data_IF_171009343727
#
_entry.id   IF_171009343727
#
_cell.length_a   1.000
_cell.length_b   1.000
_cell.length_c   1.000
_cell.angle_alpha   90.00
_cell.angle_beta   90.00
_cell.angle_gamma   90.00
#
_symmetry.space_group_name_H-M   'P 1'
#
loop_
_entity.id
_entity.type
_entity.pdbx_description
1 polymer ?
#
# COMPACT_ATOMS: atom_id res chain seq x y z
N UNK A 1 -6.81 2.30 0.94
CA UNK A 1 -6.73 1.55 -0.35
C UNK A 1 -7.70 0.74 -0.87
N UNK A 2 -8.75 0.31 0.60
CA UNK A 2 -10.32 -0.22 0.73
C UNK A 2 -10.95 0.29 -0.35
N UNK A 3 -11.15 1.11 0.08
CA UNK A 3 -12.65 2.47 -0.38
C UNK A 3 -12.31 2.89 -1.83
N UNK A 4 -10.60 3.11 -2.29
CA UNK A 4 -10.31 3.46 -3.61
C UNK A 4 -10.06 1.99 -4.67
N UNK A 5 -10.40 0.93 -4.25
CA UNK A 5 -10.39 -0.29 -4.93
C UNK A 5 -11.82 -0.65 -4.74
N UNK A 6 -12.35 0.05 -4.05
CA UNK A 6 -13.77 -0.24 -4.53
C UNK A 6 -14.35 0.74 -5.73
N UNK A 7 -13.79 2.39 -5.21
CA UNK A 7 -14.10 3.48 -6.64
C UNK A 7 -13.40 3.13 -7.81
N UNK A 8 -13.09 2.49 -8.03
CA UNK A 8 -11.71 1.80 -9.34
C UNK A 8 -12.02 0.69 -9.79
N UNK A 9 -12.20 -0.58 -8.82
CA UNK A 9 -12.41 -2.05 -9.54
C UNK A 9 -13.84 -2.31 -9.74
N UNK A 10 -14.40 -1.38 -8.80
CA UNK A 10 -16.26 -2.58 -8.88
C UNK A 10 -16.84 -1.57 -9.45
N UNK A 11 -18.23 -2.12 -9.35
CA UNK A 11 -19.42 -1.76 -10.81
C UNK A 11 -20.16 -0.83 -9.94
N UNK A 12 -20.57 0.14 -10.98
CA UNK A 12 -21.92 0.84 -10.24
C UNK A 12 -22.60 0.44 -9.18
N UNK A 13 -23.39 -1.01 -9.67
CA UNK A 13 -24.09 -1.69 -8.56
C UNK A 13 -23.36 -1.80 -7.36
N UNK A 14 -22.11 -1.87 -7.24
CA UNK A 14 -21.48 -2.24 -6.00
C UNK A 14 -21.05 -1.25 -5.47
N UNK A 15 -21.07 -0.03 -6.12
CA UNK A 15 -21.07 0.78 -5.44
C UNK A 15 -22.04 1.39 -4.26
N UNK A 16 -23.41 1.30 -4.26
CA UNK A 16 -23.99 1.59 -4.15
C UNK A 16 -23.95 0.38 -2.45
N UNK A 17 -23.76 -0.57 -2.72
CA UNK A 17 -23.87 -2.10 -1.61
C UNK A 17 -22.64 -1.67 -0.83
N UNK A 18 -21.57 -0.58 -1.08
CA UNK A 18 -20.24 -1.14 -0.53
C UNK A 18 -19.58 0.49 -0.55
N UNK A 19 -19.08 1.46 -1.64
CA UNK A 19 -18.84 2.64 -1.30
C UNK A 19 -19.56 3.32 -0.21
N UNK A 20 -20.77 3.74 -0.31
CA UNK A 20 -21.49 4.68 0.78
C UNK A 20 -21.80 4.16 2.45
N UNK A 21 -21.61 2.65 2.23
CA UNK A 21 -21.56 2.46 3.68
C UNK A 21 -20.06 2.71 4.31
N UNK A 22 -18.64 2.48 3.04
CA UNK A 22 -17.57 2.73 3.82
C UNK A 22 -17.09 3.94 4.28
N UNK A 23 -17.98 5.12 3.25
CA UNK A 23 -17.79 6.06 3.16
C UNK A 23 -18.34 7.36 5.02
N UNK A 24 -19.50 6.16 5.51
CA UNK A 24 -20.44 6.36 6.41
C UNK A 24 -19.20 5.27 7.94
N UNK A 25 -18.60 4.89 7.45
CA UNK A 25 -17.74 4.25 8.85
C UNK A 25 -18.74 2.83 8.83
N UNK A 26 -19.76 2.80 8.35
CA UNK A 26 -20.36 1.54 8.71
C UNK A 26 -20.36 0.35 8.23
N UNK A 27 -18.60 0.25 7.24
CA UNK A 27 -17.99 -0.41 6.61
C UNK A 27 -16.64 -0.39 6.57
N UNK A 28 -16.11 -0.62 7.56
CA UNK A 28 -14.45 -0.88 7.85
C UNK A 28 -13.62 -1.92 6.73
N UNK A 29 -13.10 -1.82 6.26
CA UNK A 29 -12.07 -2.74 5.51
C UNK A 29 -10.50 -2.81 5.12
N UNK A 30 -9.73 -3.22 4.75
CA UNK A 30 -8.73 -3.66 4.37
C UNK A 30 -8.19 -4.10 3.29
N UNK A 31 -7.16 -4.12 2.80
CA UNK A 31 -6.59 -4.77 1.48
C UNK A 31 -6.32 -5.91 1.71
N UNK A 32 -6.47 -6.76 1.40
CA UNK A 32 -5.74 -8.48 1.48
C UNK A 32 -5.09 -9.14 0.36
N UNK A 33 -4.09 -8.51 0.21
CA UNK A 33 -3.21 -9.04 -0.99
C UNK A 33 -2.20 -10.12 -0.91
N UNK A 34 -0.99 -9.40 0.19
CA UNK A 34 0.06 -10.17 0.14
C UNK A 34 -0.59 -11.11 1.12
N UNK A 35 0.41 -12.47 0.85
CA UNK A 35 0.40 -13.64 1.16
C UNK A 35 2.07 -13.74 2.40
N UNK A 36 1.99 -14.14 2.82
CA UNK A 36 3.33 -15.39 4.03
C UNK A 36 4.40 -15.52 2.51
N UNK A 37 3.61 -16.35 1.78
CA UNK A 37 4.78 -16.57 0.59
C UNK A 37 4.90 -15.77 -0.30
N UNK A 38 4.09 -14.54 -0.64
CA UNK A 38 3.85 -13.93 -1.87
C UNK A 38 3.78 -12.31 -1.48
N UNK A 39 4.99 -11.50 -1.80
CA UNK A 39 5.03 -10.17 -1.53
C UNK A 39 4.91 -9.11 -2.83
N UNK A 40 6.13 -9.32 -3.01
CA UNK A 40 5.92 -8.62 -4.40
C UNK A 40 5.74 -9.33 -6.04
N UNK A 41 5.75 -11.02 -6.03
CA UNK A 41 5.17 -11.29 -6.78
C UNK A 41 3.62 -11.80 -6.81
N UNK A 42 2.44 -10.65 -6.97
CA UNK A 42 1.40 -11.38 -6.96
C UNK A 42 0.68 -11.92 -7.81
N UNK A 43 1.19 -12.21 -8.94
CA UNK A 43 1.33 -13.48 -9.87
C UNK A 43 1.16 -14.82 -9.01
N UNK A 44 2.29 -14.57 -8.86
CA UNK A 44 2.30 -15.99 -7.74
C UNK A 44 0.89 -16.60 -6.25
N UNK A 45 0.25 -15.77 -5.80
CA UNK A 45 -0.58 -15.48 -4.50
C UNK A 45 -1.40 -17.25 -4.66
N UNK A 46 -1.57 -17.53 -3.52
CA UNK A 46 -1.77 -18.78 -3.67
C UNK A 46 -2.97 -18.92 -2.68
N UNK A 47 -3.94 -18.07 -2.30
CA UNK A 47 -5.48 -17.66 -1.99
C UNK A 47 -5.77 -18.31 -3.10
N UNK A 48 -6.87 -19.35 -2.73
CA UNK A 48 -8.07 -19.60 -4.36
C UNK A 48 -9.13 -18.94 -3.49
N UNK A 49 -9.80 -19.15 -4.75
CA UNK A 49 -11.68 -18.31 -4.84
C UNK A 49 -12.34 -19.82 -5.69
N UNK A 50 -12.68 -20.39 -5.54
CA UNK A 50 -13.25 -21.35 -6.38
C UNK A 50 -14.79 -21.37 -6.87
N UNK A 51 -15.33 -21.10 -8.41
CA UNK A 51 -16.52 -21.34 -8.26
C UNK A 51 -17.35 -22.43 -8.03
N UNK A 52 -18.72 -22.28 -7.44
CA UNK A 52 -19.60 -22.92 -7.06
C UNK A 52 -20.79 -23.11 -7.72
N UNK A 53 -21.40 -23.30 -8.94
CA UNK A 53 -22.85 -23.07 -9.74
C UNK A 53 -23.88 -24.00 -9.02
N UNK A 54 -23.68 -24.24 -7.79
CA UNK A 54 -24.81 -25.07 -7.33
C UNK A 54 -25.33 -24.33 -5.91
N UNK A 55 -24.56 -23.22 -5.27
CA UNK A 55 -25.04 -22.24 -4.97
C UNK A 55 -24.87 -20.33 -5.47
N UNK A 56 -24.38 -20.55 -6.35
CA UNK A 56 -23.82 -19.43 -7.12
C UNK A 56 -23.00 -18.34 -6.32
N UNK A 57 -22.01 -19.05 -5.75
CA UNK A 57 -21.12 -18.43 -4.82
C UNK A 57 -19.87 -18.74 -4.77
N UNK A 58 -18.94 -17.70 -4.27
CA UNK A 58 -17.49 -18.27 -4.13
C UNK A 58 -16.66 -19.21 -3.50
N UNK A 59 -16.43 -20.00 -3.34
CA UNK A 59 -15.38 -20.89 -1.89
C UNK A 59 -14.24 -20.42 -2.02
N UNK A 60 -13.97 -19.05 -1.40
CA UNK A 60 -12.35 -18.74 -0.42
C UNK A 60 -11.85 -19.74 0.24
N UNK A 61 -10.21 -20.04 -0.03
CA UNK A 61 -9.91 -20.85 0.80
C UNK A 61 -8.36 -20.49 0.82
N UNK A 62 -7.57 -21.02 1.96
CA UNK A 62 -5.83 -20.69 2.28
C UNK A 62 -5.14 -22.13 2.27
N UNK A 63 -5.22 -22.81 0.74
CA UNK A 63 -4.28 -24.00 0.82
C UNK A 63 -3.27 -24.47 1.58
N UNK A 64 -2.58 -23.60 2.26
CA UNK A 64 -1.32 -23.59 2.99
C UNK A 64 -0.74 -22.67 3.87
N UNK A 65 -0.01 -22.97 4.60
CA UNK A 65 0.21 -21.35 5.89
C UNK A 65 1.16 -20.04 4.92
N UNK A 66 1.71 -20.59 3.79
CA UNK A 66 2.44 -19.63 2.59
C UNK A 66 1.41 -18.58 2.13
N UNK A 67 -0.29 -19.37 1.91
CA UNK A 67 -1.10 -18.41 1.22
C UNK A 67 -1.67 -17.59 2.31
N UNK A 68 -1.46 -17.83 3.72
CA UNK A 68 -2.16 -16.77 4.96
C UNK A 68 -1.55 -15.34 4.12
N UNK A 69 -2.78 -14.40 4.26
CA UNK A 69 -2.97 -13.14 3.91
C UNK A 69 -1.85 -12.71 5.63
N UNK A 70 -1.03 -11.77 5.37
CA UNK A 70 0.04 -11.33 6.08
C UNK A 70 0.61 -10.29 5.57
N UNK A 71 0.59 -9.26 6.43
CA UNK A 71 0.80 -7.72 6.70
C UNK A 71 -0.24 -7.02 6.27
N UNK A 72 -1.66 -6.96 6.04
CA UNK A 72 -3.06 -6.31 5.60
C UNK A 72 -3.15 -4.89 6.86
N UNK A 73 -2.89 -3.93 7.00
CA UNK A 73 -3.48 -2.88 7.94
C UNK A 73 -5.12 -3.09 8.37
N UNK A 74 -4.65 -2.69 9.49
CA UNK A 74 -5.97 -2.60 10.30
C UNK A 74 -7.31 -4.10 10.47
N UNK A 75 -6.36 -5.19 9.74
CA UNK A 75 -7.27 -6.30 9.80
C UNK A 75 -7.19 -7.30 10.99
N UNK A 76 -6.01 -7.13 11.99
CA UNK A 76 -5.64 -7.83 12.99
C UNK A 76 -6.84 -7.67 14.13
N UNK A 77 -7.85 -6.43 14.15
CA UNK A 77 -8.80 -6.09 15.04
C UNK A 77 -10.16 -5.17 14.57
N UNK A 78 -9.75 -4.30 13.64
CA UNK A 78 -10.42 -3.02 13.26
C UNK A 78 -11.44 -3.26 11.60
N UNK A 79 -10.56 -4.09 10.77
CA UNK A 79 -11.54 -4.26 9.54
C UNK A 79 -12.44 -5.16 10.15
N UNK A 80 -13.74 -5.18 9.27
CA UNK A 80 -14.88 -6.18 9.34
C UNK A 80 -15.22 -6.50 8.51
N UNK A 81 -14.92 -5.80 7.10
CA UNK A 81 -14.73 -6.57 5.56
C UNK A 81 -12.78 -6.39 4.94
N UNK A 82 -12.94 -6.86 4.01
CA UNK A 82 -11.50 -7.19 3.50
C UNK A 82 -11.81 -7.38 1.75
N UNK A 83 -10.58 -6.48 1.11
CA UNK A 83 -10.62 -7.02 -0.44
C UNK A 83 -9.58 -7.79 -0.71
N UNK A 84 -10.15 -9.22 -1.10
CA UNK A 84 -9.19 -10.44 -0.75
C UNK A 84 -8.27 -10.56 -2.49
N UNK A 85 -7.53 -10.78 -2.30
CA UNK A 85 -6.83 -10.71 -3.81
C UNK A 85 -6.44 -12.32 -3.87
N UNK A 86 -7.21 -13.16 -4.77
CA UNK A 86 -7.52 -14.83 -4.95
C UNK A 86 -7.41 -14.88 -6.05
N UNK A 87 -6.65 -16.12 -6.21
CA UNK A 87 -6.65 -16.87 -7.89
C UNK A 87 -8.14 -17.42 -8.49
N UNK A 88 -8.52 -16.61 -8.75
CA UNK A 88 -10.30 -17.00 -9.13
C UNK A 88 -10.30 -18.62 -10.21
N UNK A 89 -10.78 -19.19 -9.83
CA UNK A 89 -10.91 -21.07 -10.60
C UNK A 89 -12.03 -21.06 -10.81
N UNK A 90 -12.46 -21.78 -12.01
CA UNK A 90 -13.81 -21.93 -12.90
C UNK A 90 -13.47 -23.01 -13.57
N UNK A 91 -14.10 -24.36 -13.92
CA UNK A 91 -14.64 -24.93 -15.18
C UNK A 91 -13.15 -25.62 -14.99
N UNK A 92 -12.48 -26.01 -13.80
CA UNK A 92 -11.63 -26.61 -13.49
C UNK A 92 -10.03 -25.78 -14.23
N UNK A 93 -10.34 -24.23 -14.69
CA UNK A 93 -8.91 -23.29 -15.21
C UNK A 93 -8.74 -22.51 -13.72
N UNK A 94 -7.44 -22.21 -14.17
CA UNK A 94 -7.30 -21.03 -13.30
C UNK A 94 -7.67 -19.42 -14.01
N UNK A 95 -8.05 -18.94 -13.99
CA UNK A 95 -8.15 -17.59 -14.39
C UNK A 95 -7.03 -15.92 -13.79
N UNK A 96 -6.05 -16.66 -13.37
CA UNK A 96 -5.10 -15.54 -11.84
C UNK A 96 -5.62 -14.71 -11.38
N UNK A 97 -5.50 -13.62 -10.53
CA UNK A 97 -5.51 -13.02 -9.53
C UNK A 97 -6.72 -12.17 -9.44
N UNK A 98 -7.84 -12.27 -8.87
CA UNK A 98 -8.95 -11.30 -8.84
C UNK A 98 -9.01 -10.77 -7.59
N UNK A 99 -9.56 -9.31 -7.59
CA UNK A 99 -10.42 -8.87 -6.11
C UNK A 99 -11.74 -9.65 -5.74
N UNK A 100 -11.74 -9.70 -4.32
CA UNK A 100 -13.23 -10.20 -4.11
C UNK A 100 -13.45 -9.15 -2.81
N UNK A 101 -14.78 -9.34 -2.69
CA UNK A 101 -15.24 -7.99 -1.48
C UNK A 101 -15.47 -9.30 -0.38
N UNK A 102 -15.18 -9.49 1.07
CA UNK A 102 -15.28 -10.62 1.93
C UNK A 102 -15.50 -9.49 3.24
N UNK A 103 -16.93 -10.20 3.76
CA UNK A 103 -16.98 -9.88 5.56
C UNK A 103 -16.15 -11.13 6.31
N UNK A 104 -15.23 -10.20 7.01
CA UNK A 104 -14.18 -10.69 7.80
C UNK A 104 -14.92 -11.00 9.17
N UNK A 105 -15.71 -10.25 9.47
CA UNK A 105 -16.36 -9.89 11.07
C UNK A 105 -17.72 -10.23 11.34
N UNK A 106 -18.39 -10.37 11.82
CA UNK A 106 -19.76 -10.18 11.92
C UNK A 106 -19.78 -8.51 12.55
N UNK A 107 -20.82 -7.90 12.12
CA UNK A 107 -21.19 -6.22 12.58
C UNK A 107 -21.91 -6.67 14.04
N UNK A 108 -22.31 -7.59 14.72
CA UNK A 108 -22.92 -7.42 15.41
C UNK A 108 -22.11 -7.23 17.00
N UNK A 109 -20.90 -8.19 16.88
CA UNK A 109 -20.76 -8.48 18.47
C UNK A 109 -18.74 -8.53 17.79
N UNK A 110 -18.99 -8.26 16.19
CA UNK A 110 -17.18 -8.45 15.80
C UNK A 110 -16.37 -9.42 15.67
N UNK A 111 -16.33 -10.72 16.05
CA UNK A 111 -16.57 -12.11 15.85
C UNK A 111 -16.12 -12.50 14.27
N UNK A 112 -14.53 -12.87 14.06
CA UNK A 112 -14.33 -13.61 12.74
C UNK A 112 -15.88 -14.33 12.45
N UNK A 113 -16.06 -14.50 11.09
CA UNK A 113 -16.97 -14.90 10.04
C UNK A 113 -16.50 -15.85 10.54
N UNK A 114 -17.60 -17.41 10.46
CA UNK A 114 -17.36 -18.55 9.98
C UNK A 114 -15.97 -18.99 9.01
N UNK A 115 -14.84 -19.58 9.37
CA UNK A 115 -14.75 -19.77 8.54
C UNK A 115 -13.01 -18.68 8.31
N UNK A 116 -12.99 -17.75 8.80
CA UNK A 116 -12.49 -16.77 8.85
C UNK A 116 -11.16 -16.91 10.47
N UNK A 117 -10.36 -17.12 10.36
CA UNK A 117 -9.18 -17.02 11.62
C UNK A 117 -8.06 -15.16 11.07
N UNK A 118 -8.31 -14.93 12.10
CA UNK A 118 -7.15 -13.28 11.81
C UNK A 118 -6.72 -12.98 13.18
N UNK A 119 -5.76 -12.51 13.44
CA UNK A 119 -5.36 -11.51 14.12
C UNK A 119 -4.23 -11.08 14.29
N UNK A 120 -4.02 -10.13 15.15
CA UNK A 120 -2.28 -8.92 14.64
C UNK A 120 -0.80 -9.81 14.37
N UNK A 121 0.16 -9.51 13.35
CA UNK A 121 0.92 -10.24 13.04
C UNK A 121 2.34 -10.24 14.66
N UNK A 122 1.92 -8.79 15.37
CA UNK A 122 2.42 -8.81 16.64
C UNK A 122 3.52 -7.72 16.38
N UNK A 123 4.56 -7.50 17.02
CA UNK A 123 5.89 -6.64 17.35
C UNK A 123 6.51 -6.11 15.98
N UNK A 124 6.21 -4.78 15.44
CA UNK A 124 6.90 -3.98 14.63
C UNK A 124 8.24 -3.25 14.93
N UNK A 125 9.23 -3.00 13.75
CA UNK A 125 10.09 -2.03 14.25
C UNK A 125 9.84 -0.52 14.46
N UNK A 126 8.72 -0.17 13.99
CA UNK A 126 8.14 0.68 14.08
C UNK A 126 6.48 0.54 13.60
N UNK A 127 5.49 1.68 13.39
CA UNK A 127 4.00 1.07 13.12
C UNK A 127 3.33 0.50 14.22
N UNK A 128 3.67 1.11 15.49
CA UNK A 128 3.05 0.27 16.35
C UNK A 128 1.46 0.57 16.72
N UNK A 129 1.04 1.66 16.34
CA UNK A 129 -0.20 2.44 16.58
C UNK A 129 -1.13 1.66 14.90
N UNK A 130 -0.58 0.81 14.49
CA UNK A 130 -1.05 -0.04 13.11
C UNK A 130 -0.74 -1.35 13.55
N UNK A 131 -2.08 -1.96 13.59
CA UNK A 131 -2.23 -3.44 13.67
C UNK A 131 -1.90 -3.88 12.14
N UNK A 132 -1.12 -4.77 12.35
CA UNK A 132 -1.14 -5.78 11.22
C UNK A 132 -1.37 -6.77 10.96
N UNK A 133 -2.61 -7.48 10.00
CA UNK A 133 -2.92 -8.41 10.39
C UNK A 133 -2.32 -9.57 9.73
N UNK A 134 -2.75 -11.13 10.28
CA UNK A 134 -2.93 -11.83 9.45
C UNK A 134 -4.32 -12.50 9.37
N UNK A 135 -4.62 -13.24 8.55
CA UNK A 135 -5.63 -14.14 7.84
C UNK A 135 -5.76 -15.37 7.13
N UNK A 136 -6.07 -16.19 7.41
CA UNK A 136 -6.58 -17.54 7.26
C UNK A 136 -8.07 -17.82 6.92
N UNK A 137 -8.54 -18.35 5.79
CA UNK A 137 -9.49 -18.74 5.27
C UNK A 137 -9.94 -19.65 4.90
N UNK A 138 -10.96 -20.69 5.84
CA UNK A 138 -11.51 -22.38 5.38
C UNK A 138 -12.76 -22.26 4.84
N UNK A 139 -12.66 -22.64 3.53
CA UNK A 139 -14.13 -22.61 2.66
C UNK A 139 -14.75 -21.79 2.77
N UNK A 140 -14.54 -20.40 2.81
CA UNK A 140 -15.13 -19.31 3.36
C UNK A 140 -15.94 -18.88 1.87
N UNK A 141 -17.46 -18.68 1.92
CA UNK A 141 -18.21 -18.84 1.00
C UNK A 141 -18.70 -17.15 1.19
N UNK A 142 -18.58 -16.92 -0.33
CA UNK A 142 -19.69 -15.70 -0.80
C UNK A 142 -20.33 -15.82 -1.99
N UNK A 143 -21.14 -14.62 -2.23
CA UNK A 143 -22.13 -14.60 -3.20
C UNK A 143 -21.28 -14.42 -4.56
N UNK A 144 -21.38 -14.69 -5.61
CA UNK A 144 -20.55 -14.20 -7.04
C UNK A 144 -20.45 -13.05 -7.06
N UNK A 145 -21.25 -12.35 -7.02
CA UNK A 145 -21.85 -10.91 -7.25
C UNK A 145 -20.54 -10.08 -6.03
N UNK A 146 -19.72 -10.95 -4.87
CA UNK A 146 -19.01 -9.84 -4.56
C UNK A 146 -17.26 -10.01 -4.73
N UNK A 147 -17.49 -10.35 -6.11
CA UNK A 147 -16.20 -9.96 -7.05
C UNK A 147 -16.30 -9.12 -7.72
N UNK A 148 -15.25 -7.88 -7.44
CA UNK A 148 -15.52 -6.45 -7.80
C UNK A 148 -15.34 -6.42 -9.55
N UNK A 149 -16.02 -6.68 -10.42
CA UNK A 149 -16.48 -6.58 -11.33
C UNK A 149 -16.27 -5.10 -12.60
N UNK A 150 -15.88 -4.76 -12.58
CA UNK A 150 -15.50 -3.86 -13.32
C UNK A 150 -15.10 -3.96 -14.53
N UNK A 151 -13.96 -4.38 -14.96
CA UNK A 151 -12.78 -5.04 -15.63
C UNK A 151 -13.12 -6.54 -15.69
N UNK A 152 -13.37 -7.17 -14.82
CA UNK A 152 -13.64 -8.96 -14.81
C UNK A 152 -14.54 -9.30 -14.56
N UNK A 153 -14.72 -10.54 -14.84
CA UNK A 153 -16.78 -10.71 -14.47
C UNK A 153 -16.50 -12.42 -14.85
N UNK A 154 -17.21 -12.88 -14.04
CA UNK A 154 -17.65 -14.76 -14.10
C UNK A 154 -19.15 -14.62 -14.15
N UNK A 155 -19.63 -14.86 -15.40
CA UNK A 155 -20.99 -15.03 -15.39
C UNK A 155 -21.53 -16.25 -14.69
N UNK A 156 -22.76 -16.54 -14.80
CA UNK A 156 -23.50 -17.86 -13.84
C UNK A 156 -23.03 -19.32 -14.81
N UNK A 157 -22.95 -19.31 -16.11
CA UNK A 157 -22.51 -19.71 -16.64
C UNK A 157 -21.05 -20.20 -16.15
N UNK A 158 -20.32 -19.32 -15.80
CA UNK A 158 -19.10 -19.82 -15.51
C UNK A 158 -17.89 -19.51 -16.27
N UNK A 159 -18.16 -18.51 -17.10
CA UNK A 159 -17.13 -18.20 -18.01
C UNK A 159 -16.62 -16.75 -17.70
N UNK A 160 -15.22 -16.35 -17.70
CA UNK A 160 -14.76 -15.46 -17.31
C UNK A 160 -14.38 -14.50 -18.58
N UNK A 161 -14.91 -13.56 -18.53
CA UNK A 161 -14.98 -12.09 -19.11
C UNK A 161 -13.66 -11.37 -18.87
N UNK A 162 -13.01 -10.50 -19.83
CA UNK A 162 -12.44 -9.18 -19.08
C UNK A 162 -12.80 -8.12 -20.07
N UNK A 163 -13.14 -7.04 -19.06
CA UNK A 163 -13.09 -6.06 -20.17
C UNK A 163 -11.80 -5.21 -20.19
N UNK A 164 -11.43 -4.64 -21.07
CA UNK A 164 -10.15 -3.49 -21.34
C UNK A 164 -8.67 -4.34 -21.06
N UNK A 165 -7.93 -3.71 -20.08
CA UNK A 165 -6.58 -4.15 -19.55
C UNK A 165 -6.68 -4.62 -18.72
N UNK A 166 -6.40 -6.21 -17.52
CA UNK A 166 -6.49 -6.49 -16.54
C UNK A 166 -4.74 -6.09 -16.22
N UNK A 167 -4.36 -5.07 -16.09
CA UNK A 167 -2.96 -4.61 -15.37
C UNK A 167 -4.08 -3.42 -14.93
N UNK A 168 -5.03 -3.30 -15.17
CA UNK A 168 -5.88 -1.78 -14.01
C UNK A 168 -5.82 -2.57 -12.51
N UNK A 169 -6.08 -3.94 -12.66
CA UNK A 169 -6.06 -4.09 -11.02
C UNK A 169 -5.11 -3.77 -10.32
N UNK A 170 -3.51 -3.95 -10.56
CA UNK A 170 -2.84 -3.25 -10.20
C UNK A 170 -3.06 -1.67 -10.02
N UNK A 171 -4.01 -0.73 -10.68
CA UNK A 171 -3.59 0.31 -10.47
C UNK A 171 -3.68 1.20 -9.12
N UNK A 172 -4.36 0.85 -8.07
CA UNK A 172 -4.82 0.87 -7.04
C UNK A 172 -3.09 0.76 -6.26
N UNK A 173 -1.85 -0.34 -6.82
CA UNK A 173 -0.81 -0.38 -6.19
C UNK A 173 0.02 1.22 -6.84
N UNK A 174 -0.33 1.71 -8.20
CA UNK A 174 0.16 2.47 -8.78
C UNK A 174 -0.27 4.11 -7.88
N UNK A 175 -1.03 3.77 -7.36
CA UNK A 175 -1.67 4.74 -6.34
C UNK A 175 -0.79 5.16 -5.07
N UNK A 176 -0.72 4.06 -4.91
CA UNK A 176 0.11 3.65 -3.23
C UNK A 176 1.41 4.32 -3.78
N UNK A 177 1.80 3.83 -4.70
CA UNK A 177 3.06 4.10 -5.62
C UNK A 177 3.65 5.58 -5.86
N UNK A 178 2.50 6.64 -6.01
CA UNK A 178 2.73 7.97 -6.16
C UNK A 178 2.34 8.55 -4.72
N UNK A 179 2.01 8.40 -3.59
CA UNK A 179 1.86 8.76 -2.45
C UNK A 179 2.99 8.96 -1.30
N UNK A 180 4.08 7.52 -1.56
CA UNK A 180 5.48 6.86 -1.46
C UNK A 180 6.20 8.09 -2.29
N UNK A 181 5.97 8.40 -3.21
CA UNK A 181 7.02 8.68 -3.77
C UNK A 181 6.77 11.01 -3.55
N UNK A 182 5.36 10.81 -3.13
CA UNK A 182 5.17 12.32 -2.86
C UNK A 182 5.40 12.86 -1.07
N UNK A 183 5.10 11.73 -0.87
CA UNK A 183 5.37 11.77 1.13
C UNK A 183 6.91 11.76 1.31
N UNK A 184 7.53 10.97 0.66
CA UNK A 184 9.21 10.82 0.90
C UNK A 184 10.20 12.26 1.55
N UNK A 185 9.70 13.10 0.29
CA UNK A 185 10.37 14.56 0.26
C UNK A 185 10.06 14.86 1.74
N UNK A 186 8.46 14.90 2.35
CA UNK A 186 8.44 15.74 3.22
C UNK A 186 8.80 14.85 4.44
N UNK A 187 9.27 13.57 4.69
CA UNK A 187 9.51 13.25 5.55
C UNK A 187 10.95 13.19 5.45
N UNK A 188 11.91 13.39 4.57
CA UNK A 188 13.29 13.80 4.65
C UNK A 188 13.54 15.11 5.04
N UNK A 189 12.81 16.84 4.55
CA UNK A 189 12.57 18.05 4.95
C UNK A 189 12.70 17.45 6.56
N UNK A 190 11.84 17.16 6.80
CA UNK A 190 11.33 16.91 8.68
C UNK A 190 12.38 16.62 9.33
N UNK A 191 13.16 15.84 8.95
CA UNK A 191 14.22 15.33 9.54
C UNK A 191 15.38 16.24 9.42
N UNK A 192 15.64 17.18 8.16
CA UNK A 192 16.95 17.50 7.83
C UNK A 192 16.61 19.44 9.01
N UNK A 193 15.27 19.34 8.90
CA UNK A 193 14.96 20.61 9.35
C UNK A 193 14.98 20.41 10.88
N UNK A 194 14.99 18.89 11.84
CA UNK A 194 14.80 19.31 13.16
C UNK A 194 17.03 19.17 12.99
N UNK A 195 17.94 18.57 12.15
CA UNK A 195 19.16 18.57 12.31
C UNK A 195 19.55 19.61 11.99
N UNK A 196 19.44 20.16 11.03
CA UNK A 196 20.03 21.76 10.50
C UNK A 196 19.64 22.80 11.76
N UNK A 197 18.30 22.53 12.45
CA UNK A 197 17.77 23.08 13.57
C UNK A 197 18.97 23.11 14.81
N UNK A 198 19.19 21.90 14.93
CA UNK A 198 20.08 21.10 16.36
C UNK A 198 21.53 21.66 15.85
N UNK A 199 21.83 21.42 14.75
CA UNK A 199 23.21 21.94 13.96
C UNK A 199 23.75 22.61 14.41
N UNK A 200 23.02 24.39 14.15
CA UNK A 200 22.94 26.11 14.54
C UNK A 200 23.00 26.16 15.64
N UNK A 201 22.22 25.57 16.81
CA UNK A 201 22.47 25.54 18.08
C UNK A 201 23.74 24.71 18.81
N UNK A 202 23.37 23.56 18.85
CA UNK A 202 25.07 22.82 19.29
C UNK A 202 26.29 22.91 18.82
N UNK A 203 27.00 23.28 19.96
CA UNK A 203 28.49 23.54 19.84
C UNK A 203 29.00 22.32 20.15
N UNK A 204 30.57 22.37 19.89
CA UNK A 204 31.47 20.78 20.36
C UNK A 204 32.77 21.70 19.43
N UNK A 205 33.67 21.40 20.46
CA UNK A 205 35.05 21.47 20.39
C UNK A 205 35.58 22.59 19.74
N UNK A 206 36.83 23.25 20.48
CA UNK A 206 37.41 24.63 20.21
C UNK A 206 38.55 23.94 18.82
N UNK A 207 39.13 25.13 17.90
CA UNK A 207 39.91 25.36 16.87
C UNK A 207 41.15 25.92 18.32
N UNK A 208 42.30 25.43 17.92
CA UNK A 208 43.78 25.30 19.04
C UNK A 208 43.85 27.16 19.20
N UNK A 209 43.68 27.56 18.22
CA UNK A 209 44.05 29.23 17.91
C UNK A 209 42.68 30.23 18.17
N UNK A 210 41.53 29.30 18.30
CA UNK A 210 40.00 30.38 18.26
C UNK A 210 39.29 30.66 19.25
N UNK A 211 38.60 31.18 19.13
CA UNK A 211 37.79 32.08 20.29
C UNK A 211 37.52 31.42 21.59
N UNK A 212 37.33 32.27 22.50
CA UNK A 212 37.01 30.82 23.73
C UNK A 212 35.99 30.37 23.99
N UNK A 213 34.56 31.12 22.76
CA UNK A 213 33.57 30.02 22.60
C UNK A 213 33.65 29.14 21.61
N UNK A 214 33.31 27.71 22.40
CA UNK A 214 33.20 26.13 21.31
C UNK A 214 32.19 26.59 19.57
N UNK A 215 32.61 25.76 18.68
CA UNK A 215 32.19 26.09 17.44
C UNK A 215 31.07 25.76 17.19
N UNK A 216 30.10 25.95 16.47
CA UNK A 216 28.68 25.19 16.07
C UNK A 216 29.10 24.09 15.30
N UNK A 217 28.18 23.15 15.54
CA UNK A 217 28.31 22.18 14.40
C UNK A 217 28.47 22.46 13.08
N UNK A 218 27.52 23.24 12.88
CA UNK A 218 27.06 23.82 10.71
C UNK A 218 28.00 24.40 10.55
N UNK A 219 28.97 25.30 11.81
CA UNK A 219 30.55 25.92 11.21
C UNK A 219 31.51 24.82 10.55
N UNK A 220 31.28 23.57 10.60
CA UNK A 220 32.53 22.71 10.66
C UNK A 220 32.22 21.98 8.54
N UNK A 221 32.81 22.03 8.13
CA UNK A 221 32.31 21.74 6.76
C UNK A 221 32.43 20.20 6.55
N UNK A 222 32.91 19.38 7.56
CA UNK A 222 32.42 17.65 7.44
C UNK A 222 31.13 18.17 8.20
N UNK A 223 30.69 18.37 8.94
CA UNK A 223 29.08 18.39 9.31
C UNK A 223 28.11 18.70 8.02
N UNK A 224 28.57 20.37 7.41
CA UNK A 224 27.81 20.50 6.50
C UNK A 224 27.60 19.16 5.03
N UNK A 225 29.23 18.83 4.79
CA UNK A 225 28.91 17.67 3.87
C UNK A 225 27.98 17.21 3.89
N UNK A 226 27.61 16.26 4.91
CA UNK A 226 27.06 15.32 5.39
C UNK A 226 25.31 15.78 5.05
N UNK A 227 24.63 16.89 5.24
CA UNK A 227 23.49 17.00 5.19
C UNK A 227 22.83 18.21 3.96
N UNK A 228 24.10 18.66 3.15
CA UNK A 228 24.18 19.26 1.94
C UNK A 228 23.53 18.38 1.17
N UNK A 229 23.85 17.82 0.86
CA UNK A 229 23.03 16.51 -0.79
C UNK A 229 22.20 15.78 -0.32
N UNK A 230 21.38 15.68 1.06
CA UNK A 230 20.42 15.47 1.14
C UNK A 230 19.21 16.58 1.13
N UNK A 231 19.51 17.63 1.51
CA UNK A 231 19.10 19.29 1.41
C UNK A 231 18.78 19.30 -0.06
N UNK A 232 19.57 18.80 -0.87
CA UNK A 232 19.73 19.06 -2.18
C UNK A 232 18.60 17.58 -2.94
N UNK A 233 18.46 16.72 -2.93
CA UNK A 233 17.96 15.31 -2.55
C UNK A 233 16.51 15.80 -2.40
N UNK A 234 16.20 16.47 -1.30
CA UNK A 234 14.76 16.83 -0.79
C UNK A 234 13.79 17.41 -2.15
N UNK A 235 14.45 18.60 -2.33
CA UNK A 235 14.12 19.78 -3.07
C UNK A 235 14.01 19.16 -4.66
N UNK A 236 15.17 18.09 -5.16
CA UNK A 236 14.95 17.32 -6.37
C UNK A 236 13.84 16.80 -6.37
N UNK A 237 13.47 15.64 -5.30
CA UNK A 237 12.99 15.02 -5.00
C UNK A 237 11.13 15.62 -5.09
N UNK A 238 11.34 17.17 -4.19
CA UNK A 238 9.96 17.60 -4.12
C UNK A 238 9.67 18.65 -5.57
N UNK A 239 10.41 18.82 -6.55
CA UNK A 239 10.08 19.30 -7.43
C UNK A 239 9.60 18.38 -8.63
N UNK A 240 9.66 17.20 -8.57
CA UNK A 240 10.02 16.38 -9.73
C UNK A 240 7.72 15.85 -8.98
N UNK A 241 7.35 15.93 -7.84
CA UNK A 241 6.27 15.41 -6.98
C UNK A 241 5.22 16.03 -8.24
N UNK A 242 5.32 17.29 -8.54
CA UNK A 242 3.83 17.81 -9.25
C UNK A 242 4.19 16.92 -10.86
N UNK A 243 5.07 17.28 -11.25
CA UNK A 243 4.87 16.60 -12.86
C UNK A 243 4.50 15.10 -12.78
N UNK A 244 4.87 14.14 -11.41
CA UNK A 244 4.30 12.58 -11.31
C UNK A 244 3.14 13.00 -11.08
N UNK A 245 2.41 13.72 -10.56
CA UNK A 245 0.94 14.21 -10.02
C UNK A 245 0.05 14.36 -11.49
N UNK A 246 0.55 15.03 -12.00
CA UNK A 246 -0.22 15.62 -13.04
C UNK A 246 -0.35 14.14 -14.05
N UNK A 247 1.16 13.79 -14.31
CA UNK A 247 0.95 12.98 -15.13
C UNK A 247 0.20 11.23 -14.71
N UNK A 248 -0.01 10.89 -13.40
CA UNK A 248 -1.32 10.20 -12.71
C UNK A 248 -2.80 10.92 -12.98
N UNK A 249 -2.90 12.16 -12.89
CA UNK A 249 -4.24 12.66 -12.91
C UNK A 249 -4.25 12.06 -14.32
N UNK A 250 -3.88 12.68 -15.53
CA UNK A 250 -3.89 12.06 -17.02
C UNK A 250 -3.88 10.61 -17.59
N UNK A 251 -3.11 10.16 -16.84
CA UNK A 251 -3.53 8.79 -17.11
C UNK A 251 -4.91 8.44 -16.47
N UNK A 252 -5.29 8.06 -15.29
CA UNK A 252 -6.34 7.99 -14.74
C UNK A 252 -7.40 8.63 -16.34
N UNK A 253 -7.69 10.03 -16.20
CA UNK A 253 -8.38 10.80 -17.41
C UNK A 253 -8.48 9.62 -18.45
N UNK A 254 -7.83 9.39 -19.22
CA UNK A 254 -7.39 8.71 -20.56
C UNK A 254 -8.04 6.97 -20.16
N UNK A 255 -7.96 6.23 -19.05
CA UNK A 255 -8.42 5.39 -18.43
C UNK A 255 -9.56 5.65 -18.88
N UNK A 256 -10.74 6.74 -18.27
CA UNK A 256 -11.85 6.70 -18.47
C UNK A 256 -12.57 6.68 -19.72
N UNK A 257 -11.97 6.91 -20.50
CA UNK A 257 -11.59 6.51 -22.17
C UNK A 257 -11.47 6.03 -23.07
N UNK A 258 -10.81 4.26 -22.30
CA UNK A 258 -10.62 3.08 -22.70
C UNK A 258 -9.22 3.07 -23.05
N UNK A 259 -8.66 4.57 -22.63
CA UNK A 259 -6.80 4.43 -23.21
C UNK A 259 -5.96 4.14 -22.00
N UNK A 260 -5.41 3.21 -21.79
CA UNK A 260 -4.73 2.39 -21.32
C UNK A 260 -3.04 2.75 -21.44
N UNK A 261 -2.80 4.01 -22.81
CA UNK A 261 -1.52 3.68 -23.32
C UNK A 261 -0.11 4.38 -22.00
N UNK A 262 -0.86 5.06 -21.26
CA UNK A 262 0.15 5.44 -20.41
C UNK A 262 0.48 5.16 -19.05
N UNK A 263 -0.34 4.01 -19.00
CA UNK A 263 0.14 2.89 -17.91
C UNK A 263 1.42 2.39 -17.61
N UNK A 264 2.34 2.29 -18.67
CA UNK A 264 3.36 1.33 -18.52
C UNK A 264 4.20 2.20 -18.61
N UNK A 265 3.96 3.75 -19.09
CA UNK A 265 4.99 4.48 -18.65
C UNK A 265 4.55 5.13 -17.10
N UNK A 266 3.95 5.06 -16.81
CA UNK A 266 3.64 5.24 -15.25
C UNK A 266 3.68 4.74 -14.49
N UNK A 267 3.35 2.89 -14.66
CA UNK A 267 4.56 2.01 -13.96
C UNK A 267 5.61 1.90 -13.75
N UNK A 268 6.65 2.24 -14.78
CA UNK A 268 7.69 2.19 -14.92
C UNK A 268 8.51 3.31 -13.99
N UNK A 269 7.68 5.09 -14.43
CA UNK A 269 8.21 6.11 -13.46
C UNK A 269 8.41 6.02 -11.84
N UNK A 270 6.81 5.48 -11.45
CA UNK A 270 6.70 5.52 -9.68
C UNK A 270 7.37 3.91 -9.33
N UNK A 271 7.77 3.06 -10.39
CA UNK A 271 8.78 2.27 -9.23
C UNK A 271 9.96 2.73 -9.77
N UNK A 272 10.24 3.58 -10.52
CA UNK A 272 12.38 4.32 -10.15
C UNK A 272 12.13 4.80 -9.61
N UNK A 273 10.97 5.92 -9.33
CA UNK A 273 11.34 6.92 -8.39
C UNK A 273 10.76 6.14 -6.95
N UNK A 274 9.74 5.48 -6.63
CA UNK A 274 9.66 4.77 -5.02
C UNK A 274 11.00 4.49 -4.87
N UNK A 275 11.72 3.28 -5.60
CA UNK A 275 12.82 3.23 -4.80
C UNK A 275 13.84 4.38 -4.35
N UNK A 276 13.94 5.27 -5.61
CA UNK A 276 15.22 6.06 -5.32
C UNK A 276 15.11 6.78 -4.15
N UNK A 277 13.41 7.40 -4.02
CA UNK A 277 13.27 8.12 -3.14
C UNK A 277 13.26 7.64 -1.44
N UNK A 278 12.36 6.51 -1.63
CA UNK A 278 12.61 5.88 0.15
C UNK A 278 13.99 5.88 -0.12
N UNK A 279 14.83 5.00 -0.45
CA UNK A 279 16.25 4.68 -0.44
C UNK A 279 17.06 6.29 0.38
N UNK A 280 16.93 7.42 -0.64
CA UNK A 280 17.54 8.48 -0.37
C UNK A 280 17.05 8.89 0.90
N UNK A 281 15.39 8.87 0.91
CA UNK A 281 14.89 9.44 2.59
C UNK A 281 15.04 8.57 3.62
N UNK A 282 15.22 6.99 3.58
CA UNK A 282 16.10 6.45 4.41
C UNK A 282 17.00 6.78 5.37
N UNK A 283 18.17 6.78 4.00
CA UNK A 283 19.49 6.76 4.35
C UNK A 283 19.74 8.64 5.10
N UNK A 284 18.78 9.60 4.48
CA UNK A 284 18.65 11.02 4.90
C UNK A 284 18.16 11.23 6.22
N UNK A 285 17.27 10.33 6.69
CA UNK A 285 16.83 10.61 8.14
C UNK A 285 17.93 9.81 8.75
N UNK A 286 18.85 8.68 8.29
CA UNK A 286 19.21 7.72 9.73
C UNK A 286 20.57 8.73 9.75
N UNK A 287 20.94 9.55 8.47
CA UNK A 287 22.20 10.68 8.44
C UNK A 287 21.69 11.49 9.39
N UNK A 288 20.40 12.51 9.14
CA UNK A 288 20.66 13.12 10.12
C UNK A 288 20.90 12.76 11.56
N UNK A 289 20.25 11.49 12.26
CA UNK A 289 19.85 11.07 13.22
C UNK A 289 21.39 11.31 14.32
N UNK A 290 22.53 10.31 13.40
CA UNK A 290 23.22 9.99 13.29
C UNK A 290 24.58 11.39 14.12
N UNK A 291 24.11 12.60 13.56
CA UNK A 291 24.67 13.76 13.40
C UNK A 291 24.15 14.68 14.10
N UNK A 292 23.20 14.40 14.90
CA UNK A 292 22.92 15.06 15.82
C UNK A 292 23.03 14.15 17.48
N UNK A 293 24.36 13.84 17.06
CA UNK A 293 25.20 13.05 18.12
C UNK A 293 24.47 12.11 19.34
N UNK A 294 24.70 11.83 20.55
CA UNK A 294 23.77 10.83 21.32
C UNK A 294 22.11 11.62 21.86
N UNK A 295 21.97 12.49 21.36
CA UNK A 295 20.99 13.55 20.82
C UNK A 295 20.15 12.99 20.23
N UNK A 296 20.11 12.41 19.61
CA UNK A 296 19.59 11.99 18.16
C UNK A 296 19.46 10.48 18.43
#
# INVERSE_FOLDING_TARGET
MFMYSIEKLASDEQHSRWLEPTKHFNMIGCYAQTELGHGSNVAGLETTATWDPKTDEFVLHTPNIKAAKFWPGDMGHFCSHAIVFARLRSKGKDYGVQPFMVQIRDLNNWEPMPGVELGDVGAKYGYHSKENGFMVMNQVRIPRNDMLNRFTNLDKDGEFEVIGDLRIIYGVMMLIRLQIVCGGPMYLAGALKIGVRYAVCRRQFKTMHGSKQERKLMDYQSHMVKFAPYLAKAYAMYANTSYVKDLFTEMMKRISQDDFSLMDVMHHILSGFKVTFSDWTHLGIDCVRQNCGGAG
#
